data_IF_321371347164
#
_entry.id   IF_321371347164
#
_cell.length_a   1.000
_cell.length_b   1.000
_cell.length_c   1.000
_cell.angle_alpha   90.00
_cell.angle_beta   90.00
_cell.angle_gamma   90.00
#
_symmetry.space_group_name_H-M   'P 1'
#
loop_
_entity.id
_entity.type
_entity.pdbx_description
1 polymer ?
#
# COMPACT_ATOMS: atom_id res chain seq x y z
N UNK A 1 -13.23 18.75 15.76
CA UNK A 1 -12.12 17.66 16.24
C UNK A 1 -11.39 17.67 15.06
N UNK A 2 -10.46 17.09 14.45
CA UNK A 2 -9.69 16.95 13.01
C UNK A 2 -9.99 15.35 13.00
N UNK A 3 -10.50 15.09 11.22
CA UNK A 3 -10.96 13.89 10.98
C UNK A 3 -9.54 12.97 11.55
N UNK A 4 -9.00 11.63 11.58
CA UNK A 4 -8.27 10.88 11.41
C UNK A 4 -8.06 10.71 10.53
N UNK A 5 -7.00 10.45 9.59
CA UNK A 5 -6.24 10.05 8.27
C UNK A 5 -5.82 8.23 7.87
N UNK A 6 -6.21 7.73 7.25
CA UNK A 6 -5.03 6.66 6.78
C UNK A 6 -4.84 6.72 5.15
N UNK A 7 -3.10 6.14 5.37
CA UNK A 7 -3.03 5.99 4.24
C UNK A 7 -2.93 4.47 3.71
N UNK A 8 -3.73 3.89 2.19
CA UNK A 8 -3.31 2.71 1.83
C UNK A 8 -2.82 2.79 0.90
N UNK A 9 -1.67 1.63 0.42
CA UNK A 9 -1.18 1.85 -0.51
C UNK A 9 -1.81 0.09 -1.09
N UNK A 10 -1.80 -0.23 -2.47
CA UNK A 10 -2.67 -1.45 -2.78
C UNK A 10 -3.98 -0.90 -2.81
N UNK A 11 -4.27 0.05 -2.51
CA UNK A 11 -6.20 0.61 -2.65
C UNK A 11 -6.80 0.53 -3.61
N UNK A 12 -6.42 0.39 -5.19
CA UNK A 12 -7.33 -0.15 -6.36
C UNK A 12 -8.40 -1.04 -6.27
N UNK A 13 -8.02 -2.17 -5.55
CA UNK A 13 -8.28 -3.05 -5.26
C UNK A 13 -8.53 -3.65 -4.04
N UNK A 14 -9.28 -5.42 -4.17
CA UNK A 14 -8.95 -6.26 -2.82
C UNK A 14 -9.02 -5.74 -1.31
N UNK A 15 -7.84 -6.32 -1.11
CA UNK A 15 -8.11 -5.84 1.06
C UNK A 15 -8.55 -4.36 1.15
N UNK A 16 -7.18 -3.16 -0.30
CA UNK A 16 -6.82 -2.23 0.18
C UNK A 16 -8.04 -1.23 -0.33
N UNK A 17 -8.87 -1.56 -0.91
CA UNK A 17 -9.98 -1.21 -1.71
C UNK A 17 -11.19 -1.15 -0.65
N UNK A 18 -11.56 -2.83 -0.09
CA UNK A 18 -12.53 -2.86 0.71
C UNK A 18 -12.00 -2.11 1.90
N UNK A 19 -11.19 -2.02 2.42
CA UNK A 19 -10.83 -1.28 3.67
C UNK A 19 -10.78 0.11 3.47
N UNK A 20 -10.35 0.92 2.62
CA UNK A 20 -10.83 2.41 2.40
C UNK A 20 -12.13 2.61 2.47
N UNK A 21 -12.80 2.24 1.56
CA UNK A 21 -14.31 2.10 1.89
C UNK A 21 -14.77 1.80 3.24
N UNK A 22 -14.16 0.64 4.31
CA UNK A 22 -14.88 1.00 5.47
C UNK A 22 -14.20 1.89 6.40
N UNK A 23 -12.87 2.55 6.37
CA UNK A 23 -12.29 3.83 6.42
C UNK A 23 -12.85 4.88 6.39
N UNK A 24 -13.86 5.19 4.78
CA UNK A 24 -14.24 6.07 4.52
C UNK A 24 -16.05 6.51 5.12
N UNK A 25 -16.25 5.44 5.21
CA UNK A 25 -17.60 4.57 5.88
C UNK A 25 -18.20 4.98 7.45
N UNK A 26 -16.72 5.09 8.07
CA UNK A 26 -16.26 5.85 9.50
C UNK A 26 -15.87 7.17 9.56
N UNK A 27 -15.81 8.31 8.16
CA UNK A 27 -16.10 9.22 8.36
C UNK A 27 -13.91 9.47 8.13
N UNK A 28 -13.22 8.64 8.07
CA UNK A 28 -12.16 8.80 8.09
C UNK A 28 -11.45 9.69 6.76
N UNK A 29 -10.55 10.53 6.61
CA UNK A 29 -9.92 10.86 5.44
C UNK A 29 -9.23 9.84 4.65
N UNK A 30 -9.04 9.54 3.66
CA UNK A 30 -8.93 8.24 3.47
C UNK A 30 -7.77 8.67 1.94
N UNK A 31 -6.45 8.11 2.47
CA UNK A 31 -5.77 8.29 1.15
C UNK A 31 -5.41 7.23 0.21
N UNK A 32 -5.76 6.79 -0.87
CA UNK A 32 -5.36 5.55 -1.53
C UNK A 32 -4.50 5.37 -2.69
N UNK A 33 -3.11 4.72 -2.91
CA UNK A 33 -2.60 4.58 -3.70
C UNK A 33 -2.38 3.35 -4.35
N UNK A 34 -1.98 3.05 -5.25
CA UNK A 34 -2.10 2.54 -6.28
C UNK A 34 -1.38 2.92 -7.57
N UNK A 35 -1.02 1.52 -8.77
CA UNK A 35 -0.87 1.89 -10.23
C UNK A 35 -1.55 2.51 -10.96
N UNK A 36 -3.31 1.85 -10.65
CA UNK A 36 -4.22 2.40 -11.57
C UNK A 36 -4.83 3.02 -11.37
N UNK A 37 -4.73 4.39 -11.87
CA UNK A 37 -5.17 5.46 -11.58
C UNK A 37 -6.69 5.83 -11.67
N UNK A 38 -6.97 5.03 -12.87
CA UNK A 38 -8.22 5.05 -13.36
C UNK A 38 -9.14 4.64 -11.94
N UNK A 39 -8.87 3.70 -11.75
CA UNK A 39 -9.37 2.48 -10.17
C UNK A 39 -9.33 3.66 -8.89
N UNK A 40 -8.21 4.21 -8.89
CA UNK A 40 -8.54 5.03 -7.48
C UNK A 40 -9.22 6.32 -7.83
N UNK A 41 -9.37 6.42 -8.93
CA UNK A 41 -10.12 8.03 -9.53
C UNK A 41 -11.70 7.65 -9.45
N UNK A 42 -12.24 6.35 -9.89
CA UNK A 42 -13.63 6.19 -9.88
C UNK A 42 -13.52 6.05 -8.23
N UNK A 43 -12.82 5.18 -7.33
CA UNK A 43 -12.86 5.61 -5.33
C UNK A 43 -13.42 7.17 -5.07
N UNK A 44 -12.48 7.91 -5.24
CA UNK A 44 -12.40 9.24 -4.95
C UNK A 44 -13.61 9.68 -5.49
N UNK A 45 -14.16 9.89 -6.90
CA UNK A 45 -15.55 10.07 -7.45
C UNK A 45 -16.41 9.72 -6.80
N UNK A 46 -16.82 8.46 -6.35
CA UNK A 46 -17.67 7.91 -5.49
C UNK A 46 -17.71 8.64 -4.15
N UNK A 47 -16.58 8.72 -3.14
CA UNK A 47 -16.28 8.86 -1.67
C UNK A 47 -15.91 9.86 -1.86
N UNK A 48 -16.39 11.44 -1.39
CA UNK A 48 -15.69 12.41 -0.70
C UNK A 48 -14.62 12.39 0.04
N UNK A 49 -14.59 11.65 0.89
CA UNK A 49 -13.29 11.62 1.73
C UNK A 49 -12.91 10.68 1.59
N UNK A 50 -12.32 10.27 0.41
CA UNK A 50 -11.14 9.24 -0.21
C UNK A 50 -10.54 10.18 -1.11
N UNK A 51 -9.43 10.07 -1.21
CA UNK A 51 -8.41 11.05 -2.41
C UNK A 51 -7.27 10.05 -3.01
N UNK A 52 -7.26 10.27 -4.27
CA UNK A 52 -6.39 9.09 -5.18
C UNK A 52 -5.33 10.17 -5.08
N UNK A 53 -3.93 8.87 -4.72
CA UNK A 53 -2.31 9.34 -5.05
C UNK A 53 -1.77 8.10 -5.94
N UNK A 54 -2.12 8.47 -7.18
CA UNK A 54 -1.09 7.29 -8.12
C UNK A 54 0.68 7.39 -7.60
N UNK A 55 0.49 6.01 -7.26
CA UNK A 55 2.13 5.65 -6.67
C UNK A 55 2.34 4.42 -7.48
N UNK A 56 3.90 3.64 -7.94
CA UNK A 56 3.93 2.85 -8.52
C UNK A 56 5.50 2.78 -6.92
N UNK A 57 4.96 1.82 -5.69
CA UNK A 57 5.48 1.61 -4.54
C UNK A 57 7.12 1.34 -4.95
N UNK A 58 7.68 0.44 -6.16
CA UNK A 58 9.10 0.23 -6.21
C UNK A 58 9.99 1.66 -6.69
N UNK A 59 9.17 3.03 -7.09
CA UNK A 59 9.81 4.24 -6.82
C UNK A 59 9.79 5.00 -5.49
N UNK A 60 11.30 4.51 -5.37
CA UNK A 60 11.33 5.36 -3.60
C UNK A 60 11.24 7.00 -3.64
N UNK A 61 11.29 7.83 -4.76
CA UNK A 61 11.46 9.00 -4.53
C UNK A 61 9.94 9.82 -5.02
N UNK A 62 9.13 8.39 -5.68
CA UNK A 62 7.40 8.81 -5.73
C UNK A 62 7.00 8.55 -4.35
N UNK A 63 7.21 7.43 -3.76
CA UNK A 63 6.85 7.31 -2.36
C UNK A 63 6.73 8.34 -1.49
N UNK A 64 7.84 8.91 -1.17
CA UNK A 64 8.14 10.28 -0.66
C UNK A 64 7.16 11.40 -0.94
N UNK A 65 7.46 11.48 -2.26
CA UNK A 65 6.46 12.81 -2.71
C UNK A 65 5.02 12.80 -2.69
N UNK A 66 4.46 10.96 -2.67
CA UNK A 66 3.22 10.59 -2.64
C UNK A 66 2.97 11.13 -0.88
N UNK A 67 4.25 10.41 -0.09
CA UNK A 67 3.91 10.93 1.41
C UNK A 67 3.32 12.44 1.78
N UNK A 68 4.37 13.68 1.17
CA UNK A 68 4.21 14.86 1.10
C UNK A 68 2.81 15.51 0.69
N UNK A 69 2.56 15.36 -0.50
CA UNK A 69 1.43 15.18 -1.05
C UNK A 69 0.33 15.19 0.33
N UNK A 70 0.06 13.73 0.56
CA UNK A 70 -0.96 13.50 1.43
C UNK A 70 -1.23 14.17 3.04
N UNK A 71 0.43 14.81 3.26
CA UNK A 71 0.63 15.65 4.75
C UNK A 71 0.12 17.02 4.09
N UNK A 72 0.20 17.27 3.13
CA UNK A 72 -0.05 18.95 2.64
C UNK A 72 -1.27 18.99 2.39
N UNK A 73 -2.25 17.96 2.21
CA UNK A 73 -3.77 17.63 2.04
C UNK A 73 -4.87 17.70 3.25
N UNK A 74 -4.07 16.76 4.17
CA UNK A 74 -5.06 16.22 5.57
C UNK A 74 -3.71 16.80 6.96
N UNK A 75 -2.82 17.27 6.45
CA UNK A 75 -2.04 17.89 7.83
C UNK A 75 -1.82 16.45 8.53
N UNK A 76 -2.03 15.44 8.90
CA UNK A 76 -1.71 14.57 9.63
C UNK A 76 -2.21 13.01 9.11
N UNK A 77 -1.53 12.12 8.77
CA UNK A 77 -1.93 10.68 8.89
C UNK A 77 -1.58 10.06 10.66
N UNK A 78 -2.73 9.04 10.79
CA UNK A 78 -2.71 8.72 11.95
C UNK A 78 -2.67 6.90 11.39
N UNK A 79 -2.70 6.66 10.59
CA UNK A 79 -2.48 4.97 9.92
C UNK A 79 -1.79 5.17 9.07
N UNK A 80 -0.61 4.01 8.76
CA UNK A 80 -0.22 3.77 7.07
C UNK A 80 -0.60 2.26 7.28
N UNK A 81 -1.14 1.60 6.65
CA UNK A 81 -2.27 0.50 5.71
C UNK A 81 -1.02 -0.03 4.26
N UNK A 82 0.09 -0.69 4.20
CA UNK A 82 0.55 -1.02 3.29
C UNK A 82 0.38 -2.25 2.77
N UNK A 83 -0.24 -2.83 1.99
CA UNK A 83 -0.99 -3.71 0.99
C UNK A 83 -0.71 -3.99 -0.19
N UNK A 84 0.15 -3.06 -0.61
CA UNK A 84 0.94 -3.65 -2.25
C UNK A 84 1.49 -4.64 -2.32
N UNK A 85 0.92 -5.47 -3.28
CA UNK A 85 1.88 -7.08 -3.77
C UNK A 85 1.16 -7.68 -4.58
N UNK A 86 1.59 -8.40 -5.37
CA UNK A 86 1.71 -8.93 -6.35
C UNK A 86 2.14 -10.70 -6.20
N UNK A 87 0.96 -11.85 -6.75
CA UNK A 87 1.12 -13.04 -6.59
C UNK A 87 0.97 -13.61 -8.37
N UNK A 88 1.48 -13.77 -8.85
CA UNK A 88 1.08 -14.77 -10.02
C UNK A 88 1.78 -16.44 -10.20
N UNK A 89 1.15 -17.07 -9.58
CA UNK A 89 1.46 -18.43 -9.41
C UNK A 89 1.32 -18.82 -11.11
N UNK A 90 2.12 -19.72 -11.76
CA UNK A 90 3.03 -20.27 -12.89
C UNK A 90 3.22 -21.35 -12.50
N UNK A 91 1.97 -22.25 -13.49
CA UNK A 91 2.47 -24.13 -12.87
C UNK A 91 3.86 -23.90 -14.30
N UNK A 92 4.56 -23.63 -13.29
CA UNK A 92 6.38 -24.14 -14.31
C UNK A 92 7.22 -25.19 -13.02
N UNK A 93 7.68 -25.69 -14.00
CA UNK A 93 8.68 -27.00 -13.34
C UNK A 93 9.70 -26.45 -12.47
N UNK A 94 10.12 -25.48 -13.20
CA UNK A 94 11.61 -24.17 -12.87
C UNK A 94 11.64 -23.00 -12.58
N UNK A 95 12.43 -22.74 -11.80
CA UNK A 95 12.38 -21.70 -10.98
C UNK A 95 12.77 -20.64 -12.23
N UNK A 96 11.60 -19.41 -11.71
CA UNK A 96 11.68 -18.52 -12.68
C UNK A 96 12.35 -17.61 -11.46
N UNK A 97 13.55 -16.79 -12.23
CA UNK A 97 14.09 -15.84 -11.32
C UNK A 97 13.60 -14.78 -11.99
N UNK A 98 13.51 -14.24 -12.78
CA UNK A 98 12.83 -12.78 -13.12
C UNK A 98 11.67 -12.50 -12.69
N UNK A 99 10.98 -13.51 -12.50
CA UNK A 99 9.27 -13.33 -11.65
C UNK A 99 9.67 -13.66 -10.34
N UNK A 100 10.42 -13.80 -10.12
CA UNK A 100 11.21 -13.83 -8.04
C UNK A 100 11.27 -12.34 -8.17
N UNK A 101 12.44 -11.60 -8.75
CA UNK A 101 12.66 -10.86 -8.80
C UNK A 101 11.30 -8.99 -8.51
N UNK A 102 10.51 -9.83 -9.77
CA UNK A 102 9.63 -8.68 -9.40
C UNK A 102 8.89 -9.07 -8.81
N UNK A 103 8.49 -9.66 -7.73
CA UNK A 103 7.58 -9.79 -6.71
C UNK A 103 8.69 -9.89 -5.61
N UNK A 104 9.95 -9.47 -5.28
CA UNK A 104 10.61 -9.04 -4.10
C UNK A 104 10.36 -7.26 -4.08
N UNK A 105 10.95 -7.13 -5.75
CA UNK A 105 10.82 -5.80 -5.95
C UNK A 105 9.64 -5.09 -5.72
N UNK A 106 8.49 -5.51 -5.21
CA UNK A 106 7.04 -4.68 -5.26
C UNK A 106 6.77 -5.21 -3.99
N UNK A 107 6.74 -6.56 -3.68
CA UNK A 107 6.31 -7.44 -2.20
C UNK A 107 7.38 -6.83 -1.29
N UNK A 108 8.59 -6.95 -1.20
CA UNK A 108 9.54 -6.59 -0.14
C UNK A 108 9.89 -4.99 -0.15
N UNK A 109 10.67 -4.49 -1.78
CA UNK A 109 11.17 -3.41 -1.35
C UNK A 109 10.27 -2.34 -2.17
N UNK A 110 9.05 -2.32 -2.01
CA UNK A 110 7.96 -1.65 -2.64
C UNK A 110 7.16 -1.30 -1.06
N UNK A 111 7.51 -2.40 -0.14
CA UNK A 111 6.86 -2.08 1.12
C UNK A 111 7.70 -1.28 2.37
N UNK A 112 9.18 -1.51 1.70
CA UNK A 112 10.55 -1.40 2.85
C UNK A 112 10.34 0.85 2.10
N UNK A 113 10.31 0.78 0.73
CA UNK A 113 10.28 2.30 0.47
C UNK A 113 9.16 2.87 0.70
N UNK A 114 7.65 2.40 1.02
CA UNK A 114 6.40 2.96 2.32
C UNK A 114 6.97 3.08 3.25
N UNK A 115 7.40 2.46 3.61
CA UNK A 115 7.32 2.47 5.52
C UNK A 115 9.15 3.49 5.46
N UNK A 116 9.82 3.49 4.53
CA UNK A 116 11.11 5.00 4.77
C UNK A 116 10.50 6.21 4.29
N UNK A 117 9.43 6.07 3.42
CA UNK A 117 8.33 7.53 3.25
C UNK A 117 8.29 8.26 4.53
N UNK A 118 7.38 7.37 5.65
CA UNK A 118 6.75 7.93 6.52
C UNK A 118 7.66 7.19 8.06
N UNK A 119 8.31 6.83 8.09
CA UNK A 119 9.47 6.31 9.05
C UNK A 119 9.70 7.20 10.44
N UNK A 120 10.21 8.68 9.40
CA UNK A 120 10.52 9.82 10.61
C UNK A 120 9.48 10.70 10.81
N UNK A 121 8.46 10.74 10.36
CA UNK A 121 6.99 11.55 10.93
C UNK A 121 6.91 10.99 12.08
N UNK A 122 6.79 9.21 11.75
CA UNK A 122 5.80 8.43 12.85
C UNK A 122 6.89 8.85 14.43
N UNK A 123 7.62 8.69 13.77
CA UNK A 123 8.82 8.42 14.91
C UNK A 123 8.97 9.90 15.68
N UNK A 124 8.94 11.32 14.90
CA UNK A 124 9.24 12.48 15.61
C UNK A 124 7.65 12.47 15.94
N UNK A 125 6.29 12.43 15.75
CA UNK A 125 5.00 12.40 16.09
C UNK A 125 4.96 11.54 17.50
N UNK A 126 5.66 10.68 17.68
CA UNK A 126 5.66 9.06 19.00
C UNK A 126 4.44 8.97 18.98
N UNK A 127 3.31 8.79 17.81
CA UNK A 127 1.92 8.37 17.80
C UNK A 127 1.21 7.88 16.92
N UNK A 128 0.82 6.76 16.06
CA UNK A 128 0.31 6.23 14.88
C UNK A 128 0.41 4.37 14.51
N UNK A 129 0.14 4.37 13.53
CA UNK A 129 0.28 2.58 13.40
C UNK A 129 0.43 2.94 12.09
N UNK A 130 1.71 1.58 11.57
CA UNK A 130 2.27 0.97 10.42
C UNK A 130 1.59 -0.20 10.53
N UNK A 131 0.55 -0.42 9.53
CA UNK A 131 0.30 -1.95 9.28
C UNK A 131 0.53 -2.53 7.95
N UNK A 132 1.50 -3.55 8.36
CA UNK A 132 1.63 -4.75 6.68
C UNK A 132 0.88 -5.74 6.39
N UNK A 133 0.24 -5.88 5.45
CA UNK A 133 -0.17 -7.05 4.90
C UNK A 133 0.71 -7.78 4.33
N UNK A 134 0.46 -9.07 5.50
CA UNK A 134 1.77 -10.16 5.08
C UNK A 134 1.19 -11.09 4.71
N UNK A 135 1.33 -12.70 4.44
CA UNK A 135 0.89 -13.91 4.09
C UNK A 135 1.45 -15.13 5.10
N UNK A 136 0.24 -15.81 4.78
CA UNK A 136 0.59 -17.28 5.40
C UNK A 136 2.38 -18.21 4.51
N UNK A 137 1.46 -17.53 3.48
CA UNK A 137 3.23 -18.28 2.80
C UNK A 137 4.66 -18.13 3.05
N UNK A 138 5.15 -16.61 4.00
CA UNK A 138 5.80 -16.55 4.82
C UNK A 138 6.20 -17.22 5.55
N UNK A 139 5.39 -18.35 6.54
CA UNK A 139 5.46 -19.21 7.38
C UNK A 139 5.35 -20.89 6.68
N UNK A 140 4.89 -21.28 5.55
CA UNK A 140 4.64 -22.08 4.76
C UNK A 140 4.67 -21.86 3.80
N UNK A 141 6.02 -22.52 2.56
CA UNK A 141 5.76 -22.51 1.17
C UNK A 141 4.50 -22.67 0.29
N UNK A 142 4.26 -22.40 -0.30
CA UNK A 142 2.67 -22.52 -1.36
C UNK A 142 3.15 -23.45 -2.70
N UNK A 143 2.61 -24.29 -3.17
CA UNK A 143 2.56 -24.78 -4.19
C UNK A 143 2.68 -23.64 -5.31
N UNK A 144 3.78 -23.75 -6.58
CA UNK A 144 3.75 -22.75 -7.31
C UNK A 144 3.93 -21.27 -7.43
N UNK A 145 4.51 -21.07 -5.97
CA UNK A 145 4.74 -19.77 -5.13
C UNK A 145 5.94 -19.38 -5.23
N UNK A 146 7.12 -20.17 -5.72
CA UNK A 146 8.47 -19.82 -5.61
C UNK A 146 9.16 -18.74 -5.10
N UNK A 147 8.35 -17.60 -5.73
CA UNK A 147 9.01 -16.17 -5.40
C UNK A 147 8.17 -15.58 -4.38
N UNK A 148 7.40 -16.00 -3.89
CA UNK A 148 6.01 -15.51 -3.43
C UNK A 148 6.28 -15.45 -1.84
N UNK A 149 7.01 -16.80 -1.36
CA UNK A 149 7.07 -17.30 0.05
C UNK A 149 8.09 -16.69 0.58
N UNK A 150 9.40 -16.29 -0.14
CA UNK A 150 10.20 -15.54 0.74
C UNK A 150 10.63 -14.19 0.87
#
# INVERSE_FOLDING_TARGET
>A
MNKKTIWITGGSTGIGKALAIKFASKGWNVAVSARREELLNELSNTYENISAFPLDVTDKLKCNEVFNQIINKFQSIDICFFSTGTWNPKKEKDIDIEQMEDVFKINFFGTVNSIKAVEKYFRDKKDGIITIVSSIAGYRGLPNSTGYGP
#
